data_IF_171663911974
#
_entry.id   IF_171663911974
#
_cell.length_a   1.000
_cell.length_b   1.000
_cell.length_c   1.000
_cell.angle_alpha   90.00
_cell.angle_beta   90.00
_cell.angle_gamma   90.00
#
_symmetry.space_group_name_H-M   'P 1'
#
loop_
_entity.id
_entity.type
_entity.pdbx_description
1 polymer ?
#
# COMPACT_ATOMS: atom_id res chain seq x y z
N UNK A 1 -22.69 64.19 31.41
CA UNK A 1 -21.62 63.92 30.43
C UNK A 1 -20.46 62.60 30.95
N UNK A 2 -20.14 62.66 31.84
CA UNK A 2 -19.02 61.58 32.43
C UNK A 2 -19.69 60.52 32.79
N UNK A 3 -20.92 60.30 33.70
CA UNK A 3 -21.88 58.82 33.46
C UNK A 3 -21.95 58.30 32.61
N UNK A 4 -22.47 58.88 31.50
CA UNK A 4 -22.83 58.53 30.43
C UNK A 4 -21.44 57.98 29.31
N UNK A 5 -20.43 58.33 29.04
CA UNK A 5 -19.41 57.97 28.43
C UNK A 5 -19.05 56.78 29.64
N UNK A 6 -18.85 56.71 30.97
CA UNK A 6 -18.54 55.35 31.54
C UNK A 6 -19.68 54.22 31.56
N UNK A 7 -20.76 54.73 31.08
CA UNK A 7 -21.29 53.34 31.27
C UNK A 7 -21.00 52.98 29.50
N UNK A 8 -21.25 53.62 28.41
CA UNK A 8 -20.96 53.24 27.76
C UNK A 8 -19.73 52.44 27.23
N UNK A 9 -18.50 52.92 28.28
CA UNK A 9 -17.18 51.91 28.33
C UNK A 9 -16.96 51.01 28.77
N UNK A 10 -18.12 50.35 29.96
CA UNK A 10 -18.45 49.37 30.40
C UNK A 10 -19.15 48.37 29.81
N UNK A 11 -20.60 48.70 28.80
CA UNK A 11 -21.16 47.71 28.26
C UNK A 11 -20.32 47.52 26.82
N UNK A 12 -19.14 48.01 26.13
CA UNK A 12 -18.13 47.87 25.59
C UNK A 12 -16.86 46.81 26.03
N UNK A 13 -17.12 46.70 26.96
CA UNK A 13 -15.95 46.04 28.23
C UNK A 13 -16.36 44.46 28.04
N UNK A 14 -17.72 44.54 28.96
CA UNK A 14 -18.98 43.37 28.92
C UNK A 14 -18.93 42.46 27.59
N UNK A 15 -19.40 43.46 26.57
CA UNK A 15 -19.74 42.70 25.05
C UNK A 15 -18.22 42.53 24.77
N UNK A 16 -17.44 42.49 24.69
CA UNK A 16 -15.82 42.28 24.72
C UNK A 16 -15.55 40.92 25.48
N UNK A 17 -15.76 40.58 26.46
CA UNK A 17 -16.13 39.46 27.54
C UNK A 17 -17.07 38.45 26.90
N UNK A 18 -18.22 38.87 26.63
CA UNK A 18 -19.16 37.94 26.11
C UNK A 18 -18.78 37.15 24.74
N UNK A 19 -17.59 37.48 24.14
CA UNK A 19 -17.26 36.30 23.22
C UNK A 19 -16.42 35.31 23.72
N UNK A 20 -16.51 34.91 25.07
CA UNK A 20 -16.13 33.57 24.84
C UNK A 20 -16.66 32.81 24.14
N UNK A 21 -15.58 32.38 22.78
CA UNK A 21 -15.95 31.11 21.89
C UNK A 21 -16.27 29.76 22.80
N UNK A 22 -17.32 29.51 22.68
CA UNK A 22 -18.28 28.05 23.00
C UNK A 22 -17.08 27.07 22.27
N UNK A 23 -16.31 26.35 23.08
CA UNK A 23 -15.32 25.18 22.45
C UNK A 23 -16.41 24.23 22.23
N UNK A 24 -15.89 24.35 20.34
CA UNK A 24 -17.38 22.90 19.58
C UNK A 24 -16.66 22.53 20.30
N UNK A 25 -17.55 21.54 20.59
CA UNK A 25 -17.99 19.89 20.47
C UNK A 25 -16.88 19.15 20.01
N UNK A 26 -15.21 18.29 20.66
CA UNK A 26 -14.70 17.91 20.04
C UNK A 26 -15.47 16.59 19.15
N UNK A 27 -15.42 16.87 17.16
CA UNK A 27 -16.43 15.70 16.88
C UNK A 27 -14.92 15.02 16.50
N UNK A 28 -15.46 13.19 15.82
CA UNK A 28 -14.63 12.87 15.62
C UNK A 28 -13.73 13.48 14.03
N UNK A 29 -14.67 14.68 13.55
CA UNK A 29 -13.51 15.03 12.08
C UNK A 29 -13.16 15.42 13.17
N UNK A 30 -12.80 16.78 13.58
CA UNK A 30 -12.07 17.50 14.76
C UNK A 30 -10.81 16.77 15.19
N UNK A 31 -10.94 15.53 15.66
CA UNK A 31 -9.76 14.14 15.90
C UNK A 31 -9.05 13.86 14.70
N UNK A 32 -9.68 13.50 13.56
CA UNK A 32 -9.08 12.84 12.36
C UNK A 32 -8.30 14.12 11.84
N UNK A 33 -9.16 15.24 11.76
CA UNK A 33 -8.54 17.03 11.10
C UNK A 33 -6.43 16.89 12.30
N UNK A 34 -6.63 16.51 13.50
CA UNK A 34 -5.37 16.77 14.18
C UNK A 34 -4.72 15.93 13.40
N UNK A 35 -5.14 14.15 13.20
CA UNK A 35 -4.40 13.20 12.92
C UNK A 35 -3.87 13.39 11.15
N UNK A 36 -4.72 14.16 10.21
CA UNK A 36 -4.04 13.84 9.19
C UNK A 36 -3.13 15.46 9.29
N UNK A 37 -3.34 16.46 9.81
CA UNK A 37 -2.38 17.49 9.97
C UNK A 37 -0.93 17.28 10.40
N UNK A 38 -0.74 16.32 11.25
CA UNK A 38 0.50 15.11 11.70
C UNK A 38 0.65 14.45 10.24
N UNK A 39 -0.07 14.06 9.55
CA UNK A 39 1.10 13.23 8.27
C UNK A 39 1.00 14.26 7.46
N UNK A 40 0.49 15.31 7.46
CA UNK A 40 0.63 16.31 6.38
C UNK A 40 2.17 16.76 6.55
N UNK A 41 1.96 17.15 7.83
CA UNK A 41 3.21 17.37 8.12
C UNK A 41 4.81 16.87 8.07
N UNK A 42 4.45 15.09 7.81
CA UNK A 42 5.67 14.43 7.94
C UNK A 42 5.73 14.12 9.20
N UNK A 43 4.79 14.31 10.44
CA UNK A 43 5.52 14.00 12.20
C UNK A 43 4.51 12.50 12.08
N UNK A 44 5.57 11.32 12.02
CA UNK A 44 4.67 10.28 11.16
C UNK A 44 4.89 9.29 12.87
N UNK A 45 5.85 9.53 13.49
CA UNK A 45 5.73 8.80 15.31
C UNK A 45 4.00 9.25 15.82
N UNK A 46 4.31 10.73 15.76
CA UNK A 46 3.33 10.90 16.63
C UNK A 46 1.59 11.18 15.85
N UNK A 47 1.93 11.17 14.95
CA UNK A 47 0.70 10.65 14.10
C UNK A 47 -0.09 8.88 14.25
N UNK A 48 0.71 8.03 14.12
CA UNK A 48 0.38 6.94 14.35
C UNK A 48 0.22 6.83 16.00
N UNK A 49 0.70 7.16 16.75
CA UNK A 49 0.89 7.84 18.36
C UNK A 49 -0.52 8.09 18.49
N UNK A 50 -1.13 8.97 18.16
CA UNK A 50 -2.19 9.51 18.53
C UNK A 50 -3.66 9.02 18.11
N UNK A 51 -3.19 8.72 16.20
CA UNK A 51 -4.41 7.78 15.71
C UNK A 51 -4.55 6.17 16.28
N UNK A 52 -3.37 5.79 16.72
CA UNK A 52 -3.78 4.02 17.69
C UNK A 52 -4.77 4.90 19.02
N UNK A 53 -4.37 5.28 19.49
CA UNK A 53 -5.23 6.50 21.04
C UNK A 53 -6.87 6.26 20.25
N UNK A 54 -6.64 7.16 19.24
CA UNK A 54 -8.13 7.52 18.92
C UNK A 54 -8.53 5.85 18.29
N UNK A 55 -7.91 4.97 17.59
CA UNK A 55 -8.53 3.55 17.17
C UNK A 55 -8.87 3.07 18.23
N UNK A 56 -8.39 3.07 19.59
CA UNK A 56 -8.88 2.38 20.99
C UNK A 56 -10.67 3.39 21.33
N UNK A 57 -10.37 4.57 21.12
CA UNK A 57 -11.63 5.05 21.79
C UNK A 57 -12.62 4.97 20.94
N UNK A 58 -12.45 5.00 19.57
CA UNK A 58 -13.20 5.29 18.29
C UNK A 58 -12.60 4.23 17.38
N UNK A 59 -13.12 3.37 16.80
CA UNK A 59 -12.75 2.31 16.02
C UNK A 59 -13.68 2.17 14.74
N UNK A 60 -13.47 3.30 14.68
CA UNK A 60 -14.06 4.09 13.16
C UNK A 60 -13.44 3.51 11.53
N UNK A 61 -13.59 2.80 10.77
CA UNK A 61 -13.16 2.95 9.44
C UNK A 61 -12.09 4.28 8.96
N UNK A 62 -12.63 5.48 8.99
CA UNK A 62 -11.31 6.33 8.52
C UNK A 62 -10.53 6.43 9.84
N UNK A 63 -10.91 6.01 10.80
CA UNK A 63 -9.77 6.36 12.36
C UNK A 63 -8.47 4.90 11.67
N UNK A 64 -8.94 3.95 11.46
CA UNK A 64 -8.15 2.93 10.65
C UNK A 64 -7.31 3.08 9.51
N UNK A 65 -8.20 3.86 8.56
CA UNK A 65 -7.67 4.16 7.58
C UNK A 65 -6.65 5.59 7.68
N UNK A 66 -7.01 6.23 8.17
CA UNK A 66 -5.80 7.60 8.73
C UNK A 66 -4.51 6.53 9.49
N UNK A 67 -5.01 5.86 10.52
CA UNK A 67 -3.58 5.19 11.12
C UNK A 67 -2.99 4.10 9.95
N UNK A 68 -3.87 3.60 8.98
CA UNK A 68 -3.00 2.71 8.22
C UNK A 68 -2.04 3.59 7.12
N UNK A 69 -2.66 5.00 6.73
CA UNK A 69 -2.05 5.88 6.07
C UNK A 69 -0.48 6.87 6.43
N UNK A 70 -0.73 6.44 8.40
CA UNK A 70 0.46 7.36 9.01
C UNK A 70 1.41 6.27 8.84
N UNK A 71 0.97 4.92 8.81
CA UNK A 71 2.37 3.94 8.49
C UNK A 71 2.50 3.55 7.20
N UNK A 72 1.58 3.71 5.92
CA UNK A 72 2.34 3.89 4.99
C UNK A 72 3.02 4.62 4.39
N UNK A 73 2.64 6.39 5.52
CA UNK A 73 3.50 7.36 4.94
C UNK A 73 5.12 7.60 5.94
N UNK A 74 4.97 6.69 6.90
CA UNK A 74 6.55 6.49 7.63
C UNK A 74 7.36 5.56 6.68
N UNK A 75 6.74 4.10 5.75
CA UNK A 75 7.40 3.73 4.94
C UNK A 75 7.62 4.28 3.59
N UNK A 76 7.41 5.81 3.50
CA UNK A 76 7.93 6.14 2.37
C UNK A 76 6.57 6.32 1.10
N UNK A 77 5.01 5.50 1.77
CA UNK A 77 3.85 5.69 0.54
C UNK A 77 3.26 6.79 0.82
N UNK A 78 3.06 7.87 0.23
CA UNK A 78 2.36 8.72 0.22
C UNK A 78 0.72 8.75 -0.26
N UNK A 79 -0.29 9.32 -0.51
CA UNK A 79 -1.08 9.09 -1.33
C UNK A 79 -1.30 9.79 -2.65
N UNK A 80 -0.44 11.03 -2.78
CA UNK A 80 -0.18 11.10 -3.86
C UNK A 80 0.54 10.11 -4.93
N UNK A 81 1.22 9.77 -4.86
CA UNK A 81 2.06 8.61 -5.15
C UNK A 81 1.42 7.45 -5.61
N UNK A 82 0.47 7.19 -4.78
CA UNK A 82 -1.12 6.01 -4.96
C UNK A 82 -1.53 6.16 -6.24
N UNK A 83 -2.14 7.52 -6.38
CA UNK A 83 -2.62 7.92 -7.33
C UNK A 83 -2.18 7.73 -8.48
N UNK A 84 -0.42 8.35 -8.46
CA UNK A 84 0.04 7.94 -9.85
C UNK A 84 0.08 6.79 -10.43
N UNK A 85 -0.37 5.54 -10.13
CA UNK A 85 -0.13 4.28 -10.83
C UNK A 85 -1.57 3.47 -10.73
N UNK A 86 -2.42 3.96 -10.23
CA UNK A 86 -3.96 3.61 -10.00
C UNK A 86 -4.46 3.96 -10.93
N UNK A 87 -4.53 5.42 -11.31
CA UNK A 87 -5.01 6.43 -12.52
C UNK A 87 -4.75 5.95 -13.85
N UNK A 88 -3.31 5.85 -13.82
CA UNK A 88 -2.92 5.91 -15.12
C UNK A 88 -3.29 5.06 -16.37
N UNK A 89 -3.94 5.59 -17.52
CA UNK A 89 -4.67 4.86 -18.24
C UNK A 89 -3.34 4.65 -19.24
N UNK A 90 -2.56 5.72 -19.84
CA UNK A 90 -1.89 5.68 -20.92
C UNK A 90 -0.18 5.90 -20.52
N UNK A 91 0.03 4.69 -20.40
CA UNK A 91 1.40 4.49 -20.26
C UNK A 91 2.12 4.45 -21.83
N UNK A 92 2.81 5.12 -22.54
CA UNK A 92 3.52 5.05 -23.57
C UNK A 92 4.68 3.43 -23.03
N UNK A 93 4.62 2.21 -23.53
CA UNK A 93 5.52 1.48 -23.41
C UNK A 93 6.74 1.53 -24.23
N UNK A 94 7.91 1.36 -22.88
CA UNK A 94 8.85 1.32 -23.69
C UNK A 94 8.78 -0.06 -24.83
N UNK A 95 9.25 0.25 -25.89
CA UNK A 95 9.15 -0.43 -27.65
C UNK A 95 10.44 -1.20 -27.33
N UNK A 96 10.72 -2.58 -26.83
CA UNK A 96 11.85 -3.07 -26.60
C UNK A 96 12.09 -3.27 -28.21
N UNK A 97 12.60 -2.86 -28.95
CA UNK A 97 13.44 -3.23 -30.54
C UNK A 97 13.92 -4.35 -30.39
N UNK A 98 13.08 -5.29 -30.43
CA UNK A 98 14.37 -6.47 -31.16
C UNK A 98 14.37 -6.70 -32.12
N UNK A 99 14.98 -5.53 -32.86
CA UNK A 99 15.48 -5.48 -34.41
C UNK A 99 16.02 -6.76 -35.33
N UNK A 100 15.84 -7.75 -34.77
CA UNK A 100 16.98 -8.80 -34.87
C UNK A 100 15.97 -10.30 -35.02
N UNK A 101 15.01 -10.20 -34.04
CA UNK A 101 14.00 -11.27 -33.93
C UNK A 101 12.72 -11.26 -34.78
N UNK A 102 12.38 -11.76 -36.03
CA UNK A 102 11.20 -12.02 -36.68
C UNK A 102 10.32 -13.27 -35.70
N UNK A 103 9.24 -11.99 -34.83
CA UNK A 103 8.57 -12.36 -34.14
C UNK A 103 7.47 -12.86 -34.36
N UNK A 104 6.44 -13.43 -34.10
CA UNK A 104 4.72 -13.55 -34.50
C UNK A 104 4.09 -12.84 -34.12
N UNK A 105 3.18 -12.41 -34.39
CA UNK A 105 2.00 -11.82 -33.95
C UNK A 105 1.64 -11.54 -32.07
N UNK A 106 1.24 -12.35 -32.18
CA UNK A 106 0.99 -13.00 -30.78
C UNK A 106 1.86 -12.90 -29.33
N UNK A 107 3.13 -13.26 -29.69
CA UNK A 107 4.68 -12.81 -29.01
C UNK A 107 4.81 -11.28 -28.92
N UNK A 108 4.47 -10.10 -30.35
CA UNK A 108 4.30 -9.25 -30.29
C UNK A 108 3.48 -8.12 -29.58
N UNK A 109 2.17 -8.70 -29.20
CA UNK A 109 1.15 -8.70 -28.42
C UNK A 109 1.17 -8.97 -27.12
N UNK A 110 2.22 -9.96 -26.43
CA UNK A 110 2.62 -10.77 -25.26
C UNK A 110 4.08 -9.67 -25.11
N UNK A 111 4.75 -8.92 -26.05
CA UNK A 111 6.48 -8.19 -25.42
C UNK A 111 5.07 -6.73 -25.04
N UNK A 112 3.99 -6.47 -26.25
CA UNK A 112 3.68 -5.39 -25.79
C UNK A 112 2.65 -4.85 -24.24
N UNK A 113 2.18 -5.81 -23.98
CA UNK A 113 1.63 -6.14 -22.66
C UNK A 113 2.44 -5.80 -20.97
N UNK A 114 3.47 -6.68 -21.76
CA UNK A 114 4.39 -6.70 -20.59
C UNK A 114 5.44 -6.04 -20.37
N UNK A 115 5.43 -4.83 -21.55
CA UNK A 115 5.86 -3.32 -21.69
C UNK A 115 4.98 -2.30 -20.79
N UNK A 116 3.64 -2.78 -21.30
CA UNK A 116 2.76 -2.02 -20.42
C UNK A 116 2.87 -2.10 -18.77
N UNK A 117 2.81 -3.50 -18.44
CA UNK A 117 3.15 -3.71 -16.83
C UNK A 117 4.52 -3.09 -16.27
N UNK A 118 5.61 -3.03 -17.21
CA UNK A 118 6.83 -3.04 -16.78
C UNK A 118 7.00 -1.49 -16.24
N UNK A 119 5.91 -0.74 -17.23
CA UNK A 119 5.77 0.53 -17.59
C UNK A 119 5.17 1.21 -15.92
N UNK A 120 4.33 0.39 -15.68
CA UNK A 120 3.70 0.68 -14.75
C UNK A 120 3.86 0.35 -13.29
N UNK A 121 4.64 -0.97 -13.61
CA UNK A 121 5.74 -1.10 -12.10
C UNK A 121 6.17 -0.63 -11.52
N UNK A 122 7.16 0.51 -12.66
CA UNK A 122 8.09 1.41 -12.21
C UNK A 122 7.48 2.57 -11.64
N UNK A 123 6.20 2.77 -11.49
CA UNK A 123 5.24 3.88 -11.49
C UNK A 123 4.95 3.80 -9.83
N UNK A 124 5.01 2.20 -8.75
CA UNK A 124 4.80 1.88 -8.05
C UNK A 124 5.96 2.48 -6.99
N UNK A 125 5.52 3.22 -5.65
CA UNK A 125 6.98 3.41 -5.28
C UNK A 125 7.43 2.30 -4.53
N UNK A 126 8.97 2.62 -4.37
CA UNK A 126 9.90 1.77 -3.64
C UNK A 126 9.65 2.44 -2.68
N UNK A 127 10.05 0.94 -1.64
CA UNK A 127 9.96 1.00 -0.33
C UNK A 127 11.10 -0.31 0.61
N UNK A 128 12.25 0.62 1.20
CA UNK A 128 13.28 -0.01 1.62
C UNK A 128 12.64 -1.39 2.76
N UNK A 129 13.59 -1.98 3.30
CA UNK A 129 13.64 -2.98 3.53
C UNK A 129 12.63 -2.76 5.16
N UNK A 130 13.29 -1.61 5.97
CA UNK A 130 13.22 -0.87 6.64
C UNK A 130 11.08 -0.26 6.76
N UNK A 131 10.77 -0.20 5.85
CA UNK A 131 9.65 0.31 5.48
C UNK A 131 8.35 -0.65 5.47
N UNK A 132 8.86 -2.00 5.15
CA UNK A 132 8.23 -3.07 4.89
C UNK A 132 7.02 -3.43 6.28
N UNK A 133 7.72 -3.17 7.36
CA UNK A 133 7.19 -3.48 8.87
C UNK A 133 6.24 -2.42 8.98
N UNK A 134 6.13 -1.83 8.43
CA UNK A 134 5.07 0.07 8.34
C UNK A 134 3.83 -0.60 7.65
N UNK A 135 4.41 -1.09 6.09
CA UNK A 135 3.52 -1.20 5.40
C UNK A 135 2.82 -2.30 5.61
N UNK A 136 2.72 -3.66 6.77
CA UNK A 136 2.70 -4.96 7.30
C UNK A 136 1.45 -4.21 8.32
N UNK A 137 2.41 -3.34 8.97
CA UNK A 137 1.57 -2.66 9.77
C UNK A 137 0.07 -2.23 9.75
N UNK A 138 0.12 -1.25 8.52
CA UNK A 138 -0.37 -0.61 7.80
C UNK A 138 -1.90 -1.70 7.20
N UNK A 139 -1.08 -2.83 6.58
CA UNK A 139 -2.07 -4.19 5.77
C UNK A 139 -2.83 -4.54 7.55
N UNK A 140 -2.45 -4.55 8.69
CA UNK A 140 -2.78 -5.36 9.82
C UNK A 140 -4.29 -4.15 10.13
N UNK A 141 -3.76 -3.22 10.45
CA UNK A 141 -5.24 -2.14 10.98
C UNK A 141 -6.15 -2.49 9.63
N UNK A 142 -5.89 -2.67 8.32
CA UNK A 142 -7.17 -2.45 7.36
C UNK A 142 -7.61 -4.49 7.12
N UNK A 143 -7.07 -5.38 7.93
CA UNK A 143 -7.40 -6.44 7.62
C UNK A 143 -8.40 -7.47 7.87
N UNK A 144 -9.43 -6.57 9.00
CA UNK A 144 -10.59 -6.85 9.08
C UNK A 144 -12.21 -6.12 8.69
N UNK A 145 -11.43 -4.83 7.66
CA UNK A 145 -12.45 -3.71 7.36
C UNK A 145 -12.95 -4.25 6.25
N UNK A 146 -14.28 -4.83 6.18
CA UNK A 146 -15.46 -5.38 5.16
C UNK A 146 -15.60 -4.00 3.97
N UNK A 147 -15.58 -2.71 4.05
CA UNK A 147 -15.44 -2.02 3.21
C UNK A 147 -15.11 -2.32 1.91
N UNK A 148 -15.24 -2.25 0.34
CA UNK A 148 -14.68 -1.93 -0.71
C UNK A 148 -13.43 -0.91 -0.75
N UNK A 149 -13.90 0.23 -0.02
CA UNK A 149 -12.52 1.68 -0.01
C UNK A 149 -11.09 1.10 0.68
N UNK A 150 -11.49 0.29 1.57
CA UNK A 150 -10.39 -0.21 2.81
C UNK A 150 -9.64 -1.00 1.98
N UNK A 151 -10.85 -2.59 1.72
CA UNK A 151 -10.00 -3.33 0.59
C UNK A 151 -9.31 -2.77 -0.29
N UNK A 152 -9.62 -1.88 -1.60
CA UNK A 152 -8.90 -1.35 -2.28
C UNK A 152 -7.53 -0.87 -1.31
N UNK A 153 -7.64 0.06 -1.03
CA UNK A 153 -6.53 0.65 -0.15
C UNK A 153 -5.36 -0.33 -0.12
N UNK A 154 -5.87 -1.83 0.73
CA UNK A 154 -5.00 -2.65 1.17
C UNK A 154 -4.22 -3.29 0.65
N UNK A 155 -5.27 -3.58 -0.81
CA UNK A 155 -4.78 -4.43 -2.46
C UNK A 155 -3.34 -3.53 -2.84
N UNK A 156 -4.07 -2.18 -2.49
CA UNK A 156 -2.64 -0.99 -3.60
C UNK A 156 -1.30 -1.25 -3.02
N UNK A 157 -1.68 -1.05 -1.34
CA UNK A 157 -0.48 -1.25 -0.02
C UNK A 157 -0.01 -2.37 -0.60
N UNK A 158 -0.13 -3.56 -0.14
CA UNK A 158 0.13 -5.15 -0.47
C UNK A 158 0.66 -4.87 -2.34
N UNK A 159 0.14 -4.34 -2.86
CA UNK A 159 1.38 -4.02 -4.85
C UNK A 159 2.47 -3.26 -3.84
N UNK A 160 2.75 -2.54 -3.59
CA UNK A 160 3.77 -1.60 -3.02
C UNK A 160 4.61 -2.74 -2.35
N UNK A 161 4.21 -3.11 -1.52
CA UNK A 161 5.03 -4.32 -0.76
C UNK A 161 5.51 -5.18 -1.92
N UNK A 162 4.63 -6.17 -2.44
CA UNK A 162 5.00 -6.85 -3.56
C UNK A 162 6.48 -6.44 -4.08
N UNK A 163 6.46 -5.14 -4.56
CA UNK A 163 7.30 -4.39 -5.51
C UNK A 163 8.40 -4.76 -4.56
N UNK A 164 8.50 -3.83 -3.56
CA UNK A 164 9.59 -4.23 -2.24
C UNK A 164 10.12 -5.40 -2.24
N UNK A 165 9.54 -6.39 -2.16
CA UNK A 165 9.92 -8.02 -1.77
C UNK A 165 11.14 -8.25 -3.14
N UNK A 166 9.89 -8.24 -4.21
CA UNK A 166 10.47 -8.53 -5.63
C UNK A 166 11.92 -7.89 -5.60
N UNK A 167 11.81 -6.10 -5.82
CA UNK A 167 13.24 -5.65 -5.84
C UNK A 167 14.15 -5.95 -5.26
N UNK A 168 13.97 -6.41 -3.94
CA UNK A 168 15.03 -7.41 -3.22
C UNK A 168 15.78 -9.11 -3.27
N UNK A 169 14.64 -9.51 -3.79
CA UNK A 169 14.71 -10.89 -4.30
C UNK A 169 15.61 -11.02 -5.92
N UNK A 170 15.32 -9.80 -6.95
CA UNK A 170 15.96 -9.86 -8.35
C UNK A 170 17.49 -9.52 -7.88
N UNK A 171 17.58 -8.35 -7.09
CA UNK A 171 19.05 -7.96 -6.85
C UNK A 171 19.74 -9.03 -6.22
N UNK A 172 19.13 -10.18 -4.87
CA UNK A 172 20.07 -11.27 -4.42
C UNK A 172 20.22 -12.26 -5.27
N UNK A 173 19.16 -12.22 -6.44
CA UNK A 173 19.43 -13.45 -7.78
C UNK A 173 20.53 -12.80 -8.31
N UNK A 174 20.38 -11.79 -9.17
CA UNK A 174 21.87 -10.83 -9.91
C UNK A 174 23.50 -11.77 -9.18
N UNK A 175 23.62 -11.47 -7.98
CA UNK A 175 24.69 -11.54 -7.05
C UNK A 175 24.80 -13.16 -7.07
N UNK A 176 23.61 -14.15 -6.90
CA UNK A 176 23.77 -15.74 -7.13
C UNK A 176 23.68 -16.22 -8.66
N UNK A 177 23.76 -15.45 -9.95
CA UNK A 177 24.28 -15.85 -10.81
C UNK A 177 25.36 -15.75 -11.44
N UNK A 178 26.24 -14.89 -11.11
CA UNK A 178 27.30 -14.80 -11.26
C UNK A 178 28.40 -16.44 -10.55
N UNK A 179 27.42 -17.24 -9.84
CA UNK A 179 28.31 -18.71 -9.21
C UNK A 179 27.64 -19.39 -9.85
N UNK A 180 28.69 -20.66 -9.39
CA UNK A 180 28.08 -22.18 -10.16
C UNK A 180 26.83 -22.34 -9.10
N UNK A 181 25.56 -22.55 -9.72
CA UNK A 181 24.03 -22.79 -9.31
C UNK A 181 24.14 -24.38 -8.90
N UNK A 182 24.21 -24.53 -7.73
CA UNK A 182 23.39 -25.20 -6.64
C UNK A 182 22.01 -25.51 -6.13
N UNK A 183 21.64 -26.30 -5.95
CA UNK A 183 20.47 -26.44 -5.30
C UNK A 183 20.12 -26.00 -3.88
N UNK A 184 21.03 -26.17 -3.13
CA UNK A 184 21.47 -25.07 -1.97
C UNK A 184 21.15 -23.25 -2.04
N UNK A 185 21.76 -22.99 -3.04
CA UNK A 185 21.85 -21.40 -3.74
C UNK A 185 20.45 -21.39 -3.97
N UNK A 186 19.47 -22.16 -5.01
CA UNK A 186 18.57 -22.01 -5.42
C UNK A 186 17.35 -21.84 -4.61
N UNK A 187 17.16 -22.97 -3.42
CA UNK A 187 15.86 -22.86 -2.26
C UNK A 187 15.49 -22.05 -1.69
N UNK A 188 16.68 -20.65 -1.27
CA UNK A 188 16.21 -19.79 -0.80
C UNK A 188 15.09 -18.80 -2.38
N UNK A 189 15.38 -18.63 -2.98
CA UNK A 189 14.51 -18.55 -4.47
C UNK A 189 13.27 -18.98 -4.39
N UNK A 190 13.36 -20.27 -4.32
CA UNK A 190 12.18 -20.92 -4.78
C UNK A 190 11.30 -20.72 -3.58
N UNK A 191 11.75 -20.49 -1.86
CA UNK A 191 10.93 -20.11 -1.50
C UNK A 191 10.33 -18.22 -1.30
N UNK A 192 11.37 -18.01 -1.71
CA UNK A 192 10.83 -16.46 -2.01
C UNK A 192 9.45 -16.31 -2.98
N UNK A 193 9.95 -17.18 -4.35
CA UNK A 193 8.90 -17.28 -5.20
C UNK A 193 7.46 -17.34 -4.71
N UNK A 194 7.78 -18.64 -3.83
CA UNK A 194 6.53 -19.18 -3.32
C UNK A 194 5.90 -17.97 -2.07
N UNK A 195 6.67 -16.98 -1.55
CA UNK A 195 6.12 -15.93 -0.78
C UNK A 195 5.84 -15.15 -1.88
N UNK A 196 5.69 -14.61 -2.79
CA UNK A 196 5.44 -13.58 -3.90
C UNK A 196 4.25 -14.48 -4.24
N UNK A 197 3.76 -15.96 -4.59
CA UNK A 197 2.86 -16.21 -4.97
C UNK A 197 1.89 -15.69 -3.58
N UNK A 198 2.16 -16.04 -2.45
CA UNK A 198 1.17 -15.37 -1.34
C UNK A 198 0.57 -13.93 -1.03
N UNK A 199 1.35 -13.41 -1.17
CA UNK A 199 1.30 -11.81 -2.00
C UNK A 199 0.07 -12.35 -2.94
N UNK A 200 0.16 -12.56 -4.12
CA UNK A 200 -0.88 -12.30 -5.04
C UNK A 200 -1.75 -13.02 -4.90
N UNK A 201 -1.95 -13.64 -4.05
CA UNK A 201 -3.33 -14.29 -3.61
C UNK A 201 -3.82 -13.10 -2.47
N UNK A 202 -3.57 -12.97 -1.74
CA UNK A 202 -3.81 -12.09 -0.83
C UNK A 202 -4.40 -10.70 -1.89
N UNK A 203 -3.61 -9.87 -2.52
CA UNK A 203 -4.12 -9.18 -3.24
C UNK A 203 -5.39 -9.34 -3.84
N UNK A 204 -5.44 -10.85 -4.84
CA UNK A 204 -6.70 -11.02 -5.21
C UNK A 204 -7.82 -10.78 -4.54
N UNK A 205 -7.87 -11.43 -2.85
CA UNK A 205 -8.62 -11.62 -2.45
C UNK A 205 -9.76 -10.33 -1.78
N UNK A 206 -8.48 -9.20 -1.65
CA UNK A 206 -8.76 -8.07 -1.13
C UNK A 206 -9.42 -7.26 -2.99
N UNK A 207 -8.68 -7.42 -3.58
CA UNK A 207 -9.73 -7.10 -5.14
C UNK A 207 -11.24 -7.68 -5.31
N UNK A 208 -11.14 -8.96 -4.74
CA UNK A 208 -12.34 -9.92 -4.98
C UNK A 208 -13.68 -9.09 -4.22
N UNK A 209 -13.32 -8.29 -2.77
CA UNK A 209 -14.15 -7.75 -1.84
C UNK A 209 -14.43 -6.44 -2.43
N UNK A 210 -12.84 -5.62 -2.97
CA UNK A 210 -13.27 -4.10 -3.49
C UNK A 210 -14.05 -4.10 -4.26
N UNK A 211 -14.35 -5.42 -5.64
CA UNK A 211 -14.84 -5.29 -6.65
C UNK A 211 -16.08 -6.21 -6.46
N UNK A 212 -17.13 -5.91 -6.24
CA UNK A 212 -18.31 -7.34 -5.94
C UNK A 212 -18.51 -7.73 -7.50
N UNK A 213 -19.23 -7.08 -8.55
CA UNK A 213 -19.39 -6.76 -10.15
C UNK A 213 -17.97 -7.85 -10.78
N UNK A 214 -17.26 -7.86 -10.27
CA UNK A 214 -15.96 -9.03 -10.43
C UNK A 214 -15.14 -10.16 -9.93
N UNK A 215 -16.16 -10.31 -8.79
CA UNK A 215 -16.09 -11.51 -7.99
C UNK A 215 -15.89 -12.69 -8.35
N UNK A 216 -16.40 -13.40 -9.50
CA UNK A 216 -16.26 -14.02 -10.07
C UNK A 216 -15.10 -14.38 -10.62
N UNK A 217 -14.55 -13.57 -11.41
CA UNK A 217 -13.14 -13.04 -12.30
C UNK A 217 -12.13 -13.44 -11.04
N UNK A 218 -12.15 -12.64 -10.45
CA UNK A 218 -10.93 -12.79 -8.96
C UNK A 218 -10.95 -13.73 -7.90
N UNK A 219 -12.27 -14.21 -7.91
CA UNK A 219 -12.32 -15.91 -7.46
C UNK A 219 -11.74 -16.66 -8.68
N UNK A 220 -12.21 -16.92 -9.33
CA UNK A 220 -11.06 -17.69 -9.87
C UNK A 220 -9.38 -17.69 -9.83
N UNK A 221 -9.00 -16.59 -10.22
CA UNK A 221 -7.25 -16.02 -10.18
C UNK A 221 -6.93 -16.34 -8.90
N UNK A 222 -7.70 -16.47 -7.68
CA UNK A 222 -7.10 -16.40 -6.26
C UNK A 222 -7.02 -18.36 -6.37
N UNK A 223 -8.09 -19.03 -6.66
CA UNK A 223 -7.93 -20.57 -7.26
C UNK A 223 -7.30 -20.75 -7.77
N UNK A 224 -6.69 -20.61 -8.96
CA UNK A 224 -5.62 -20.82 -9.86
C UNK A 224 -4.32 -20.38 -9.23
N UNK A 225 -3.45 -19.61 -8.63
CA UNK A 225 -2.85 -19.22 -7.80
C UNK A 225 -2.98 -20.08 -7.02
N UNK A 226 -3.56 -20.70 -5.86
CA UNK A 226 -3.72 -21.08 -4.96
C UNK A 226 -3.20 -22.94 -5.38
N UNK A 227 -3.90 -22.82 -6.58
CA UNK A 227 -3.66 -24.70 -7.02
C UNK A 227 -2.17 -24.33 -7.20
N UNK A 228 -2.06 -23.32 -8.10
CA UNK A 228 -0.22 -23.44 -8.44
C UNK A 228 0.38 -24.16 -7.15
N UNK A 229 0.28 -22.62 -6.50
CA UNK A 229 1.22 -22.61 -5.44
C UNK A 229 1.20 -24.13 -4.51
N UNK A 230 -0.11 -24.55 -4.81
CA UNK A 230 -0.16 -26.38 -4.19
C UNK A 230 0.73 -26.91 -4.70
N UNK A 231 0.62 -27.05 -6.35
CA UNK A 231 1.26 -27.84 -7.18
C UNK A 231 3.05 -27.64 -6.81
N UNK A 232 3.22 -26.21 -6.68
CA UNK A 232 4.90 -26.23 -6.61
C UNK A 232 5.42 -26.66 -5.34
N UNK A 233 4.61 -26.16 -4.09
CA UNK A 233 5.09 -27.14 -2.65
C UNK A 233 4.92 -28.16 -2.41
N UNK A 234 4.18 -29.13 -3.88
CA UNK A 234 4.40 -30.43 -3.38
C UNK A 234 5.70 -31.13 -4.49
N UNK A 235 6.32 -30.37 -5.57
CA UNK A 235 8.06 -30.54 -6.12
C UNK A 235 8.65 -31.00 -4.94
N UNK A 236 9.08 -32.20 -4.56
CA UNK A 236 10.59 -32.44 -3.75
C UNK A 236 11.48 -31.53 -3.92
N UNK A 237 12.13 -31.13 -3.31
CA UNK A 237 13.22 -30.68 -3.34
C UNK A 237 14.73 -31.77 -3.29
N UNK A 238 15.57 -31.50 -4.11
CA UNK A 238 16.69 -32.02 -4.13
C UNK A 238 17.41 -32.21 -2.23
N UNK A 239 17.87 -33.28 -1.90
CA UNK A 239 17.83 -33.95 -0.37
C UNK A 239 19.97 -33.22 -0.72
N UNK A 240 19.96 -33.71 -1.66
CA UNK A 240 21.93 -34.06 -2.00
C UNK A 240 22.17 -32.48 -2.88
N UNK A 241 23.26 -31.71 -2.25
CA UNK A 241 24.09 -30.66 -3.46
C UNK A 241 23.87 -31.22 -5.05
N UNK A 242 23.02 -30.47 -5.66
CA UNK A 242 23.44 -30.93 -7.16
C UNK A 242 23.87 -29.41 -7.79
N UNK A 243 24.65 -29.25 -8.12
CA UNK A 243 25.40 -28.23 -9.05
C UNK A 243 25.79 -28.27 -10.69
N UNK A 244 24.98 -27.22 -11.26
CA UNK A 244 25.32 -26.81 -12.93
C UNK A 244 25.78 -25.80 -13.43
#
# INVERSE_FOLDING_TARGET
MRTLIQLTLIAVILSLLACQSKEEPVTRESRLSKGHQLIDQSHWDEAIEYLTKLEQQDPHLHVRLALASAYAGRAGVRIEKIYSFVAVRNLKPQTVSLNAARMDQKTQELMQSLGRYAAQWEKIPEVRASGREDLTRALQVLAEQPEAGARLYAATLRVVLLKSVVNEGLLNWQVVRTQKICSDVVQPYYDWALQLLEHLILISQDLTSAFPGKKAEFSRYTEDLQRFKKEAEGVPWPQEKICF
#
